data_IF_145116995184
#
_entry.id   IF_145116995184
#
_cell.length_a   1.000
_cell.length_b   1.000
_cell.length_c   1.000
_cell.angle_alpha   90.00
_cell.angle_beta   90.00
_cell.angle_gamma   90.00
#
_symmetry.space_group_name_H-M   'P 1'
#
loop_
_entity.id
_entity.type
_entity.pdbx_description
1 polymer ?
#
# COMPACT_ATOMS: atom_id res chain seq x y z
N UNK A 1 -3.36 21.42 -31.09
CA UNK A 1 -2.97 21.13 -30.21
C UNK A 1 -1.42 21.13 -29.86
N UNK A 2 -0.82 22.19 -28.87
CA UNK A 2 0.59 22.12 -29.11
C UNK A 2 1.07 22.24 -30.82
N UNK A 3 0.75 23.15 -31.61
CA UNK A 3 1.09 23.38 -32.98
C UNK A 3 0.44 22.13 -33.96
N UNK A 4 -0.26 21.05 -33.54
CA UNK A 4 -0.83 20.03 -34.57
C UNK A 4 -2.26 20.19 -34.45
N UNK A 5 -2.83 20.12 -35.49
CA UNK A 5 -3.68 19.51 -36.00
C UNK A 5 -4.13 18.12 -36.29
N UNK A 6 -5.36 17.99 -35.61
CA UNK A 6 -5.96 16.48 -35.63
C UNK A 6 -7.32 16.83 -36.25
N UNK A 7 -7.43 15.85 -37.67
CA UNK A 7 -8.58 16.46 -38.36
C UNK A 7 -9.39 15.36 -37.70
N UNK A 8 -10.79 15.31 -37.60
CA UNK A 8 -12.05 14.87 -37.16
C UNK A 8 -12.12 13.51 -37.87
N UNK A 9 -12.59 12.74 -36.71
CA UNK A 9 -12.49 10.87 -36.73
C UNK A 9 -13.12 10.62 -35.94
N UNK A 10 -14.05 11.11 -35.16
CA UNK A 10 -14.27 10.46 -34.03
C UNK A 10 -13.87 9.74 -33.05
N UNK A 11 -13.45 9.14 -32.47
CA UNK A 11 -12.61 8.12 -30.88
C UNK A 11 -11.43 8.06 -32.03
N UNK A 12 -11.30 7.84 -32.74
CA UNK A 12 -9.58 7.61 -33.74
C UNK A 12 -8.71 8.91 -33.50
N UNK A 13 -9.65 10.34 -33.57
CA UNK A 13 -9.12 11.29 -33.07
C UNK A 13 -8.47 11.52 -31.52
N UNK A 14 -9.22 11.13 -30.77
CA UNK A 14 -8.93 11.15 -29.48
C UNK A 14 -7.61 10.19 -29.49
N UNK A 15 -7.61 9.23 -29.70
CA UNK A 15 -6.59 7.96 -29.43
C UNK A 15 -5.08 8.29 -30.17
N UNK A 16 -5.04 9.45 -31.22
CA UNK A 16 -4.21 9.82 -31.60
C UNK A 16 -3.81 11.10 -31.31
N UNK A 17 -4.66 11.79 -30.98
CA UNK A 17 -4.27 12.70 -29.84
C UNK A 17 -3.45 12.67 -28.22
N UNK A 18 -4.16 11.32 -27.73
CA UNK A 18 -3.07 10.87 -26.50
C UNK A 18 -2.30 10.23 -26.97
N UNK A 19 -2.03 9.78 -27.83
CA UNK A 19 -0.69 8.78 -28.78
C UNK A 19 0.19 9.89 -28.70
N UNK A 20 0.22 11.08 -29.11
CA UNK A 20 1.41 11.93 -29.10
C UNK A 20 1.30 12.72 -28.22
N UNK A 21 0.25 13.57 -27.09
CA UNK A 21 0.69 13.44 -25.71
C UNK A 21 1.80 12.64 -25.31
N UNK A 22 1.34 11.19 -25.26
CA UNK A 22 2.14 10.30 -24.82
C UNK A 22 3.89 10.31 -24.89
N UNK A 23 3.75 10.93 -26.19
CA UNK A 23 5.26 10.85 -27.25
C UNK A 23 5.38 12.41 -26.57
N UNK A 24 5.33 12.98 -25.78
CA UNK A 24 5.70 14.13 -25.31
C UNK A 24 6.76 13.81 -24.36
N UNK A 25 8.40 14.49 -24.22
CA UNK A 25 9.10 14.18 -22.79
C UNK A 25 8.14 14.13 -21.11
N UNK A 26 7.41 15.75 -21.42
CA UNK A 26 6.77 16.34 -20.26
C UNK A 26 5.88 14.76 -19.64
N UNK A 27 5.02 14.31 -20.77
CA UNK A 27 4.21 13.37 -20.26
C UNK A 27 5.00 11.97 -19.77
N UNK A 28 6.08 11.77 -20.35
CA UNK A 28 6.51 10.65 -19.91
C UNK A 28 7.31 11.11 -18.76
N UNK A 29 7.91 11.80 -18.54
CA UNK A 29 8.22 12.40 -17.13
C UNK A 29 7.37 12.73 -16.10
N UNK A 30 6.21 13.26 -16.10
CA UNK A 30 5.35 13.10 -15.52
C UNK A 30 4.11 11.77 -14.85
N UNK A 31 4.28 11.24 -16.17
CA UNK A 31 4.07 9.65 -15.72
C UNK A 31 4.98 8.92 -15.00
N UNK A 32 5.92 9.21 -15.24
CA UNK A 32 6.65 8.07 -14.60
C UNK A 32 7.28 8.87 -12.97
N UNK A 33 7.23 10.16 -13.02
CA UNK A 33 7.37 10.13 -11.87
C UNK A 33 6.06 9.77 -10.65
N UNK A 34 5.33 10.09 -11.10
CA UNK A 34 3.69 9.49 -10.29
C UNK A 34 4.22 7.98 -10.26
N UNK A 35 4.60 7.17 -11.10
CA UNK A 35 4.87 6.28 -10.77
C UNK A 35 6.16 5.16 -10.23
N UNK A 36 6.94 6.18 -10.03
CA UNK A 36 8.34 6.12 -8.86
C UNK A 36 7.78 6.65 -7.72
N UNK A 37 7.23 7.70 -7.22
CA UNK A 37 6.42 8.27 -6.49
C UNK A 37 4.76 7.42 -5.91
N UNK A 38 4.69 6.65 -6.67
CA UNK A 38 3.57 5.76 -6.27
C UNK A 38 4.65 3.64 -5.55
N UNK A 39 5.31 3.83 -6.20
CA UNK A 39 5.61 2.30 -5.84
C UNK A 39 7.47 2.10 -5.15
N UNK A 40 8.01 3.59 -5.18
CA UNK A 40 9.36 3.85 -4.46
C UNK A 40 9.32 4.54 -3.42
N UNK A 41 8.50 6.09 -3.19
CA UNK A 41 9.04 6.84 -1.97
C UNK A 41 8.26 7.84 -2.93
N UNK A 42 7.51 8.87 -1.33
CA UNK A 42 6.88 9.77 -1.89
C UNK A 42 7.45 10.91 -2.90
N UNK A 43 8.93 11.28 -2.59
CA UNK A 43 9.87 11.70 -2.94
C UNK A 43 10.75 10.49 -3.37
N UNK A 44 10.69 10.30 -5.14
CA UNK A 44 11.46 9.41 -5.33
C UNK A 44 12.90 9.92 -5.69
N UNK A 45 13.76 8.75 -5.85
CA UNK A 45 14.74 9.63 -6.51
C UNK A 45 15.30 9.65 -7.86
N UNK A 46 15.33 10.57 -8.42
CA UNK A 46 15.67 11.03 -9.94
C UNK A 46 16.17 10.28 -10.69
N UNK A 47 17.19 9.45 -10.00
CA UNK A 47 17.56 7.64 -11.26
C UNK A 47 16.68 7.23 -11.18
N UNK A 48 15.61 7.12 -10.64
CA UNK A 48 14.45 5.80 -10.41
C UNK A 48 13.14 6.86 -11.57
N UNK A 49 13.40 7.96 -11.53
CA UNK A 49 12.38 8.90 -13.15
C UNK A 49 13.17 8.50 -13.93
N UNK A 50 14.33 9.26 -13.90
CA UNK A 50 15.08 9.02 -15.57
C UNK A 50 14.94 7.30 -15.90
N UNK A 51 15.37 6.66 -14.97
CA UNK A 51 15.44 5.00 -15.72
C UNK A 51 13.54 4.50 -16.32
N UNK A 52 12.65 5.21 -15.43
CA UNK A 52 11.50 4.85 -16.57
C UNK A 52 10.99 5.26 -17.59
N UNK A 53 11.51 6.65 -17.63
CA UNK A 53 11.48 7.84 -18.94
C UNK A 53 12.04 7.43 -19.67
N UNK A 54 13.34 6.48 -19.84
CA UNK A 54 14.40 5.97 -20.91
C UNK A 54 13.62 4.67 -21.07
N UNK A 55 13.12 3.75 -20.50
CA UNK A 55 12.10 2.74 -20.99
C UNK A 55 11.40 2.85 -21.31
N UNK A 56 10.16 4.16 -20.95
CA UNK A 56 9.28 4.24 -21.96
C UNK A 56 9.24 5.44 -23.20
N UNK A 57 10.67 6.13 -23.37
CA UNK A 57 11.29 6.51 -24.90
C UNK A 57 11.30 5.38 -25.39
N UNK A 58 12.48 4.10 -25.16
CA UNK A 58 13.20 2.95 -25.66
C UNK A 58 11.97 1.88 -26.27
N UNK A 59 10.51 1.68 -25.65
CA UNK A 59 9.46 0.78 -25.51
C UNK A 59 8.12 1.87 -26.16
N UNK A 60 8.12 3.19 -27.10
CA UNK A 60 7.43 3.92 -27.02
C UNK A 60 6.08 3.68 -25.85
N UNK A 61 6.02 3.67 -24.47
CA UNK A 61 5.36 3.33 -23.53
C UNK A 61 4.87 2.31 -23.04
N UNK A 62 5.37 0.96 -23.19
CA UNK A 62 5.32 -0.21 -23.03
C UNK A 62 5.11 0.29 -21.18
N UNK A 63 4.26 0.11 -20.85
CA UNK A 63 3.80 0.15 -18.88
C UNK A 63 4.92 -0.88 -18.35
N UNK A 64 3.98 -1.77 -19.18
CA UNK A 64 5.26 -3.24 -18.07
C UNK A 64 6.71 -2.75 -18.27
N UNK A 65 7.17 -2.46 -19.23
CA UNK A 65 8.45 -1.89 -19.44
C UNK A 65 9.33 -0.99 -18.24
N UNK A 66 8.51 0.10 -18.85
CA UNK A 66 8.42 1.48 -17.32
C UNK A 66 8.45 0.30 -16.10
N UNK A 67 7.42 -0.30 -15.44
CA UNK A 67 7.12 -0.90 -14.39
C UNK A 67 8.71 -1.87 -13.97
N UNK A 68 9.11 -2.59 -15.12
CA UNK A 68 9.87 -3.54 -14.72
C UNK A 68 11.30 -2.47 -14.49
N UNK A 69 11.45 -1.03 -15.17
CA UNK A 69 12.80 -0.12 -14.91
C UNK A 69 12.83 -0.15 -13.70
N UNK A 70 11.94 0.60 -13.00
CA UNK A 70 11.35 0.87 -11.80
C UNK A 70 11.77 -0.50 -10.45
N UNK A 71 11.19 -1.47 -10.50
CA UNK A 71 11.37 -2.47 -9.53
C UNK A 71 12.65 -3.16 -9.97
N UNK A 72 13.27 -3.25 -10.81
CA UNK A 72 14.77 -3.48 -11.03
C UNK A 72 15.45 -2.22 -10.89
N UNK A 73 15.47 -1.21 -10.67
CA UNK A 73 16.49 -0.56 -10.45
C UNK A 73 16.91 -0.45 -8.90
N UNK A 74 19.00 0.15 -8.63
CA UNK A 74 18.45 -0.13 -7.05
C UNK A 74 18.40 0.61 -6.61
N UNK A 75 17.40 2.13 -6.82
CA UNK A 75 16.85 2.73 -6.13
C UNK A 75 16.12 1.92 -5.62
N UNK A 76 15.08 1.70 -6.04
CA UNK A 76 13.77 0.38 -5.89
C UNK A 76 14.16 -0.34 -4.65
N UNK A 77 15.33 -0.58 -4.55
CA UNK A 77 15.87 -1.55 -2.92
C UNK A 77 16.62 -1.29 -1.99
N UNK A 78 17.27 0.19 -2.15
CA UNK A 78 17.75 1.17 -1.60
C UNK A 78 17.33 0.90 0.20
N UNK A 79 17.96 0.54 1.25
CA UNK A 79 17.74 0.56 2.64
C UNK A 79 16.45 1.65 3.15
N UNK A 80 16.97 2.66 2.86
CA UNK A 80 15.68 4.07 2.91
C UNK A 80 14.48 4.13 1.96
N UNK A 81 14.34 3.60 1.20
CA UNK A 81 13.16 3.12 0.77
C UNK A 81 12.29 2.12 0.73
N UNK A 82 12.98 0.55 1.03
CA UNK A 82 12.47 -0.60 1.91
C UNK A 82 11.70 0.08 2.97
N UNK A 83 10.12 -0.08 3.04
CA UNK A 83 9.43 0.31 3.99
C UNK A 83 9.09 1.56 3.99
N UNK A 84 9.45 2.33 3.54
CA UNK A 84 9.63 3.59 3.42
C UNK A 84 8.40 4.37 3.65
N UNK A 85 7.05 3.87 2.64
CA UNK A 85 5.97 4.36 2.39
C UNK A 85 4.46 3.88 3.57
N UNK A 86 4.22 4.64 3.58
CA UNK A 86 2.90 4.11 4.77
C UNK A 86 1.67 3.47 3.66
N UNK A 87 1.21 2.80 3.97
CA UNK A 87 -0.26 1.65 2.79
C UNK A 87 -1.60 3.08 3.13
N UNK A 88 -2.29 2.90 2.28
CA UNK A 88 -3.36 3.76 1.91
C UNK A 88 -4.08 3.15 2.86
N UNK A 89 -5.39 3.49 2.93
CA UNK A 89 -6.61 2.84 3.58
C UNK A 89 -7.27 1.23 2.76
N UNK A 90 -6.55 1.78 1.54
CA UNK A 90 -7.33 0.40 0.93
C UNK A 90 -6.26 -0.66 0.71
N UNK A 91 -5.11 -0.40 0.68
CA UNK A 91 -3.18 -1.02 1.04
C UNK A 91 -3.81 -2.08 2.14
N UNK A 92 -3.93 -0.91 3.48
CA UNK A 92 -4.13 -1.53 4.89
C UNK A 92 -4.89 -2.34 4.74
N UNK A 93 -6.15 -2.24 4.59
CA UNK A 93 -7.16 -3.25 4.85
C UNK A 93 -7.07 -4.79 4.03
N UNK A 94 -6.80 -4.32 2.91
CA UNK A 94 -6.18 -5.66 1.86
C UNK A 94 -5.57 -6.29 2.13
N UNK A 95 -4.18 -5.86 2.96
CA UNK A 95 -2.98 -6.44 3.45
C UNK A 95 -3.44 -7.49 4.80
N UNK A 96 -4.33 -6.20 5.40
CA UNK A 96 -4.68 -7.30 7.21
C UNK A 96 -5.95 -8.37 6.75
N UNK A 97 -6.71 -8.24 5.56
CA UNK A 97 -7.51 -9.48 5.59
C UNK A 97 -6.86 -10.68 4.88
N UNK A 98 -5.72 -10.13 4.18
CA UNK A 98 -5.04 -10.86 3.41
C UNK A 98 -4.52 -11.56 4.09
N UNK A 99 -3.48 -11.23 5.22
CA UNK A 99 -2.67 -11.85 6.42
C UNK A 99 -3.25 -12.46 7.60
N UNK A 100 -4.38 -12.15 7.84
CA UNK A 100 -5.43 -12.55 9.07
C UNK A 100 -6.26 -14.26 8.05
N UNK A 101 -5.79 -14.07 7.01
CA UNK A 101 -6.69 -15.73 6.43
C UNK A 101 -8.01 -14.81 6.42
N UNK A 102 -8.78 -14.11 6.34
CA UNK A 102 -10.39 -13.51 6.38
C UNK A 102 -10.80 -13.82 4.66
N UNK A 103 -11.30 -14.45 4.41
CA UNK A 103 -12.20 -14.58 3.12
C UNK A 103 -13.05 -13.47 2.99
N UNK A 104 -13.20 -13.05 1.78
CA UNK A 104 -14.30 -11.85 1.39
C UNK A 104 -15.13 -12.25 0.90
N UNK A 105 -16.16 -11.77 1.62
CA UNK A 105 -17.62 -12.30 1.22
C UNK A 105 -18.03 -11.56 0.22
N UNK A 106 -19.39 -11.27 -0.39
CA UNK A 106 -19.87 -10.08 -1.46
C UNK A 106 -20.56 -9.33 -0.82
N UNK A 107 -20.21 -9.00 0.42
CA UNK A 107 -21.19 -7.58 1.05
C UNK A 107 -19.85 -6.10 1.03
N UNK A 108 -20.59 -5.24 1.15
CA UNK A 108 -19.64 -4.09 1.12
C UNK A 108 -18.68 -4.18 2.04
N UNK A 109 -18.87 -4.93 3.10
CA UNK A 109 -18.36 -4.98 4.46
C UNK A 109 -16.75 -3.69 4.51
N UNK A 110 -16.15 -4.62 3.56
CA UNK A 110 -14.87 -3.87 3.50
C UNK A 110 -14.29 -3.12 2.88
N UNK A 111 -15.15 -2.88 1.57
CA UNK A 111 -15.14 -1.26 1.07
C UNK A 111 -15.78 -0.24 2.21
N UNK A 112 -16.75 -0.29 2.38
CA UNK A 112 -16.98 0.66 3.62
C UNK A 112 -16.69 0.52 5.05
N UNK A 113 -15.46 -0.39 5.23
CA UNK A 113 -14.21 -0.20 6.08
C UNK A 113 -13.33 0.70 5.60
N UNK A 114 -12.99 0.64 4.29
CA UNK A 114 -11.64 1.14 3.80
C UNK A 114 -12.65 2.86 2.81
N UNK A 115 -13.77 3.02 2.81
CA UNK A 115 -14.48 4.27 2.87
C UNK A 115 -14.14 4.94 4.54
N UNK A 116 -14.10 4.49 5.88
CA UNK A 116 -14.43 4.55 7.19
C UNK A 116 -13.10 5.38 7.20
N UNK A 117 -12.09 4.61 6.68
CA UNK A 117 -10.69 5.23 6.94
C UNK A 117 -10.06 6.38 6.10
N UNK A 118 -10.85 6.55 5.02
CA UNK A 118 -10.91 7.69 4.48
C UNK A 118 -10.64 7.67 3.00
N UNK A 119 -10.86 5.89 2.08
CA UNK A 119 -10.86 6.11 0.73
C UNK A 119 -11.78 5.62 0.02
N UNK A 120 -13.30 6.46 0.19
CA UNK A 120 -14.23 5.52 0.02
C UNK A 120 -14.14 4.90 -1.97
N UNK A 121 -14.02 4.16 -2.30
CA UNK A 121 -13.74 3.44 -3.44
C UNK A 121 -14.79 4.06 -4.50
N UNK A 122 -13.48 4.62 -5.56
CA UNK A 122 -14.56 5.22 -6.58
C UNK A 122 -15.14 6.62 -6.31
N UNK A 123 -15.00 7.55 -5.18
CA UNK A 123 -15.82 8.44 -4.45
C UNK A 123 -14.89 9.67 -4.39
N UNK A 124 -13.51 9.51 -5.39
CA UNK A 124 -13.02 10.80 -5.26
C UNK A 124 -13.45 11.62 -6.43
N UNK A 125 -14.03 13.31 -6.11
CA UNK A 125 -14.92 13.86 -6.56
C UNK A 125 -13.61 14.81 -8.00
N UNK A 126 -12.72 14.77 -7.15
CA UNK A 126 -11.09 14.95 -8.07
C UNK A 126 -10.94 14.24 -9.32
N UNK A 127 -11.03 14.44 -10.51
CA UNK A 127 -10.11 13.40 -11.15
C UNK A 127 -9.09 13.12 -11.08
N UNK A 128 -7.79 13.58 -9.90
CA UNK A 128 -6.83 13.44 -9.78
C UNK A 128 -6.74 12.46 -8.98
N UNK A 129 -7.47 10.90 -8.69
CA UNK A 129 -7.55 10.29 -7.40
C UNK A 129 -7.27 10.89 -6.46
N UNK A 130 -7.20 9.53 -5.44
CA UNK A 130 -6.62 10.24 -4.08
C UNK A 130 -5.17 9.99 -3.99
N UNK A 131 -5.07 10.70 -2.65
CA UNK A 131 -3.02 10.77 -2.87
C UNK A 131 -2.49 9.69 -2.27
N UNK A 132 -1.43 9.76 -3.40
CA UNK A 132 -0.42 9.01 -2.89
C UNK A 132 1.18 8.85 -1.12
N UNK A 133 0.79 9.86 -0.96
CA UNK A 133 1.57 10.66 0.26
C UNK A 133 0.85 9.98 1.71
N UNK A 134 2.39 9.93 2.62
CA UNK A 134 2.24 9.14 3.54
C UNK A 134 1.24 10.45 4.41
N UNK A 135 1.41 11.93 4.18
CA UNK A 135 1.26 13.21 4.80
C UNK A 135 -0.43 13.46 5.12
N UNK A 136 -0.95 12.67 3.46
CA UNK A 136 -2.82 12.53 3.25
C UNK A 136 -3.50 11.53 4.68
N UNK A 137 -2.10 10.46 4.28
CA UNK A 137 -2.89 9.19 5.26
C UNK A 137 -2.95 9.07 6.83
N UNK A 138 -1.54 9.55 7.22
CA UNK A 138 -1.05 9.29 8.60
C UNK A 138 -1.37 10.98 9.09
N UNK A 139 -2.76 10.83 10.58
CA UNK A 139 -2.80 11.95 11.64
C UNK A 139 -3.53 11.14 12.63
N UNK A 140 -3.32 11.82 13.75
CA UNK A 140 -4.01 11.12 14.81
C UNK A 140 -5.11 10.65 14.42
N UNK A 141 -6.17 11.05 13.90
CA UNK A 141 -7.49 10.36 13.77
C UNK A 141 -7.47 9.11 12.92
N UNK A 142 -6.49 9.18 11.66
CA UNK A 142 -6.37 7.92 11.35
C UNK A 142 -5.85 6.93 11.64
N UNK A 143 -4.87 6.87 12.55
CA UNK A 143 -3.65 5.98 13.03
C UNK A 143 -4.97 5.01 14.34
N UNK A 144 -5.42 6.31 14.96
CA UNK A 144 -6.45 5.46 15.59
C UNK A 144 -7.81 4.89 15.23
N UNK A 145 -7.81 5.43 13.94
CA UNK A 145 -9.03 4.47 13.53
C UNK A 145 -8.78 3.38 12.50
N UNK A 146 -7.10 3.08 11.98
CA UNK A 146 -6.69 1.82 11.65
C UNK A 146 -6.60 0.86 12.78
N UNK A 147 -6.14 1.69 13.79
CA UNK A 147 -5.85 0.41 15.10
C UNK A 147 -7.66 -0.01 15.50
N UNK A 148 -8.59 0.83 15.48
CA UNK A 148 -9.80 0.11 15.60
C UNK A 148 -10.25 -1.03 14.19
N UNK A 149 -10.11 -0.84 13.12
CA UNK A 149 -10.14 -1.77 11.92
C UNK A 149 -9.29 -2.89 12.38
N UNK A 150 -8.21 -2.72 13.18
CA UNK A 150 -7.22 -4.19 13.19
C UNK A 150 -7.98 -4.90 14.30
N UNK A 151 -7.87 -4.51 15.14
CA UNK A 151 -8.78 -5.22 16.29
C UNK A 151 -9.95 -5.83 15.88
N UNK A 152 -10.76 -5.02 14.96
CA UNK A 152 -12.05 -5.91 13.90
C UNK A 152 -11.84 -7.02 13.64
N UNK A 153 -10.50 -7.14 12.65
CA UNK A 153 -10.29 -7.72 12.06
C UNK A 153 -9.36 -8.80 12.40
N UNK A 154 -8.96 -8.63 13.62
CA UNK A 154 -8.03 -9.41 14.06
C UNK A 154 -9.34 -10.99 15.12
N UNK A 155 -10.36 -10.24 15.37
CA UNK A 155 -11.73 -11.05 15.89
C UNK A 155 -11.65 -12.46 14.82
N UNK A 156 -11.61 -11.88 13.41
CA UNK A 156 -11.74 -13.21 12.49
C UNK A 156 -10.84 -13.47 11.84
N UNK A 157 -9.12 -13.40 12.64
CA UNK A 157 -8.22 -14.17 12.10
C UNK A 157 -8.55 -15.87 12.17
N UNK A 158 -7.96 -16.20 11.10
CA UNK A 158 -8.00 -17.96 11.10
C UNK A 158 -6.79 -18.20 10.63
N UNK A 159 -5.85 -17.39 10.57
CA UNK A 159 -4.12 -17.63 10.05
C UNK A 159 -3.39 -17.97 11.21
N UNK A 160 -3.76 -17.30 12.46
CA UNK A 160 -3.08 -17.44 13.34
C UNK A 160 -3.39 -18.28 14.76
N UNK A 161 -2.77 -19.42 15.13
CA UNK A 161 -3.16 -20.80 15.74
C UNK A 161 -3.46 -20.12 17.20
N UNK A 162 -4.46 -20.41 18.43
CA UNK A 162 -4.62 -20.12 19.61
C UNK A 162 -3.23 -20.98 20.34
N UNK A 163 -2.12 -20.27 20.94
CA UNK A 163 -1.60 -20.87 21.59
C UNK A 163 -1.47 -20.22 23.07
N UNK A 164 -0.88 -20.73 24.30
CA UNK A 164 -0.97 -20.18 25.17
C UNK A 164 0.18 -19.57 25.80
N UNK A 165 1.73 -19.70 25.31
CA UNK A 165 2.87 -19.14 25.13
C UNK A 165 2.81 -17.87 24.39
N UNK A 166 2.63 -16.76 25.21
CA UNK A 166 2.90 -15.56 24.13
C UNK A 166 4.01 -15.30 23.28
N UNK A 167 5.47 -16.08 24.01
CA UNK A 167 6.47 -15.76 22.75
C UNK A 167 6.11 -16.61 21.65
N UNK A 168 5.56 -17.94 21.66
CA UNK A 168 5.17 -18.45 20.60
C UNK A 168 4.20 -17.59 19.98
N UNK A 169 3.38 -17.12 20.48
CA UNK A 169 2.40 -16.40 19.78
C UNK A 169 2.99 -15.64 18.93
N UNK A 170 3.64 -14.31 19.43
CA UNK A 170 4.04 -13.51 18.88
C UNK A 170 5.11 -13.79 17.72
N UNK A 171 6.04 -14.45 17.61
CA UNK A 171 6.68 -15.82 16.63
C UNK A 171 5.84 -15.75 16.06
N UNK A 172 4.63 -16.68 15.65
CA UNK A 172 3.75 -17.14 14.91
C UNK A 172 2.93 -15.67 13.77
N UNK A 173 2.76 -15.03 14.73
CA UNK A 173 2.41 -13.74 14.63
C UNK A 173 3.23 -13.06 13.44
N UNK A 174 4.71 -12.99 13.68
CA UNK A 174 5.89 -12.50 12.94
C UNK A 174 6.22 -13.15 11.86
N UNK A 175 6.32 -14.37 11.41
CA UNK A 175 6.01 -14.95 10.73
C UNK A 175 5.09 -14.81 9.56
N UNK A 176 3.23 -15.45 9.97
CA UNK A 176 2.29 -15.60 9.21
C UNK A 176 2.13 -14.01 8.88
N UNK A 177 2.25 -13.05 9.51
CA UNK A 177 1.50 -11.41 9.16
C UNK A 177 2.57 -10.89 8.77
N UNK A 178 4.17 -10.86 9.23
CA UNK A 178 5.17 -9.85 8.13
C UNK A 178 6.16 -10.70 7.79
N UNK A 179 6.30 -11.41 7.64
CA UNK A 179 7.09 -12.77 7.21
C UNK A 179 8.44 -12.79 7.78
N UNK A 180 8.07 -12.62 8.82
CA UNK A 180 9.84 -12.70 9.42
C UNK A 180 10.46 -11.35 10.12
N UNK A 181 9.60 -10.03 9.52
CA UNK A 181 10.10 -8.76 9.79
C UNK A 181 9.60 -8.17 11.15
N UNK A 182 9.10 -8.19 12.00
CA UNK A 182 8.50 -7.36 13.07
C UNK A 182 9.87 -7.26 13.96
N UNK A 183 9.69 -6.18 14.11
CA UNK A 183 11.06 -4.88 14.92
C UNK A 183 10.76 -5.68 16.06
N UNK A 184 12.21 -5.53 17.12
CA UNK A 184 12.10 -6.48 18.49
C UNK A 184 11.27 -4.74 19.11
N UNK A 185 11.09 -4.17 18.73
CA UNK A 185 10.40 -3.23 19.44
C UNK A 185 8.83 -3.26 19.83
N UNK A 186 8.41 -3.62 18.42
CA UNK A 186 6.48 -4.45 18.27
C UNK A 186 6.62 -5.77 19.21
N UNK A 187 7.73 -6.61 18.86
CA UNK A 187 7.58 -7.75 19.60
C UNK A 187 7.54 -7.93 21.65
N UNK A 188 8.42 -6.44 21.95
CA UNK A 188 8.51 -6.42 23.56
C UNK A 188 7.19 -5.74 23.72
N UNK A 189 6.93 -4.59 22.98
CA UNK A 189 5.06 -4.25 23.44
C UNK A 189 4.39 -5.05 23.27
N UNK A 190 3.87 -6.08 22.38
CA UNK A 190 3.14 -6.91 22.03
C UNK A 190 3.11 -8.08 23.47
N UNK A 191 4.70 -8.03 23.63
CA UNK A 191 4.43 -9.48 25.44
C UNK A 191 4.08 -8.66 26.40
N UNK A 192 4.74 -7.27 26.22
CA UNK A 192 4.32 -6.35 27.36
C UNK A 192 2.52 -5.98 27.87
N UNK A 193 1.69 -5.91 26.43
CA UNK A 193 0.44 -5.77 26.20
C UNK A 193 -0.20 -6.97 26.86
N UNK A 194 0.45 -8.06 26.71
CA UNK A 194 0.16 -9.58 26.87
C UNK A 194 0.25 -10.05 28.46
N UNK A 195 0.92 -9.90 29.29
CA UNK A 195 1.48 -9.83 30.38
C UNK A 195 0.51 -10.21 31.54
N UNK A 196 -0.71 -9.89 31.60
CA UNK A 196 -2.00 -10.09 32.21
C UNK A 196 -2.11 -11.01 31.96
N UNK A 197 -2.81 -11.33 30.39
CA UNK A 197 -3.55 -12.30 29.70
C UNK A 197 -3.64 -13.14 29.76
N UNK A 198 -4.40 -13.97 30.61
CA UNK A 198 -4.17 -15.94 30.79
C UNK A 198 -5.05 -16.70 29.68
N UNK A 199 -5.82 -16.05 29.47
CA UNK A 199 -7.15 -16.16 28.60
C UNK A 199 -6.26 -16.64 26.86
N UNK A 200 -5.67 -17.55 25.99
CA UNK A 200 -4.92 -17.70 24.74
C UNK A 200 -6.18 -17.01 23.93
N UNK A 201 -7.21 -17.53 23.70
CA UNK A 201 -7.95 -16.29 22.72
C UNK A 201 -8.16 -15.08 22.46
N UNK A 202 -8.11 -14.57 23.93
CA UNK A 202 -8.17 -12.59 24.47
C UNK A 202 -7.11 -12.82 23.98
N UNK A 203 -5.83 -13.59 24.63
CA UNK A 203 -4.30 -13.12 23.86
C UNK A 203 -4.12 -13.27 22.12
N UNK A 204 -4.63 -13.82 21.82
CA UNK A 204 -3.89 -14.20 20.69
C UNK A 204 -4.68 -12.74 19.53
N UNK A 205 -6.36 -12.64 20.10
CA UNK A 205 -7.00 -11.49 19.37
C UNK A 205 -6.34 -10.03 19.74
N UNK A 206 -6.01 -9.63 20.76
CA UNK A 206 -5.19 -8.19 21.06
C UNK A 206 -3.86 -8.58 20.34
N UNK A 207 -2.81 -9.61 20.69
CA UNK A 207 -1.64 -9.64 19.45
C UNK A 207 -1.70 -9.70 18.52
N UNK A 208 -2.53 -10.03 18.04
CA UNK A 208 -3.16 -10.11 16.26
C UNK A 208 -2.97 -8.95 15.92
N UNK A 209 -4.56 -8.14 16.42
CA UNK A 209 -4.96 -6.64 16.73
C UNK A 209 -3.84 -5.21 16.25
N UNK A 210 -2.75 -5.72 17.55
CA UNK A 210 -1.64 -4.73 18.04
C UNK A 210 -0.68 -4.85 16.88
N UNK A 211 -0.22 -6.08 16.06
CA UNK A 211 0.46 -6.34 15.49
C UNK A 211 -0.08 -5.65 13.56
N UNK A 212 -1.06 -5.89 13.29
CA UNK A 212 -1.83 -5.56 12.43
C UNK A 212 -1.69 -3.56 12.55
N UNK A 213 -2.41 -3.23 13.84
CA UNK A 213 -2.27 -1.64 14.23
C UNK A 213 -1.05 -1.40 14.11
N UNK A 214 0.11 -1.95 14.02
CA UNK A 214 1.52 -1.30 14.44
C UNK A 214 2.23 -1.30 13.30
N UNK A 215 3.36 -0.37 13.63
CA UNK A 215 4.27 0.66 12.29
C UNK A 215 4.69 -0.44 11.36
N UNK A 216 5.17 -1.77 12.05
CA UNK A 216 5.74 -2.45 10.82
C UNK A 216 4.28 -2.90 9.98
N UNK A 217 3.37 -2.96 10.42
CA UNK A 217 2.34 -3.81 9.13
C UNK A 217 2.08 -2.07 8.24
N UNK A 218 1.84 -1.28 8.92
CA UNK A 218 1.42 -0.05 8.84
C UNK A 218 2.04 0.15 7.17
N UNK A 219 3.65 0.16 7.21
CA UNK A 219 4.60 0.33 5.82
C UNK A 219 4.45 -0.36 4.93
N UNK A 220 5.37 -0.42 3.92
CA UNK A 220 5.36 -0.84 2.48
C UNK A 220 6.56 -1.05 1.65
#
# INVERSE_FOLDING_TARGET
MLGQKFESDGEDEGVRLLKFLASQHATMHHVSAKLCARFVADEPPDGCVDAAVAAWQKTRGDIRAVLRAIFTSPDFWAPQVVRAKVKTPLEFVVSAVRAAGIEPDSTPRLAQLVGRLGEPLYQQPAPTGYAETEAHWVNSGALLARMNAALMLAKQCSSIPTVPDHSQLVEAIDQKLLGGTMSAHTKSVILEQLADINDPEQARTLAVGLALGGPDFQRQ
#
